data_IF_943185457859
#
_entry.id   IF_943185457859
#
_cell.length_a   1.000
_cell.length_b   1.000
_cell.length_c   1.000
_cell.angle_alpha   90.00
_cell.angle_beta   90.00
_cell.angle_gamma   90.00
#
_symmetry.space_group_name_H-M   'P 1'
#
loop_
_entity.id
_entity.type
_entity.pdbx_description
1 polymer ?
#
# COMPACT_ATOMS: atom_id res chain seq x y z
N UNK A 1 -4.82 57.63 40.22
CA UNK A 1 -4.03 56.71 39.79
C UNK A 1 -4.76 55.27 40.08
N UNK A 2 -5.49 54.62 39.44
CA UNK A 2 -5.79 53.42 39.37
C UNK A 2 -5.48 52.75 38.43
N UNK A 3 -4.57 51.66 38.53
CA UNK A 3 -3.96 50.86 37.63
C UNK A 3 -5.37 49.19 37.29
N UNK A 4 -6.16 49.57 36.09
CA UNK A 4 -6.71 47.87 35.81
C UNK A 4 -5.76 47.08 35.56
N UNK A 5 -5.74 46.04 36.53
CA UNK A 5 -5.15 44.99 35.72
C UNK A 5 -5.94 44.04 34.78
N UNK A 6 -6.07 44.06 33.57
CA UNK A 6 -6.09 43.56 32.22
C UNK A 6 -5.54 41.90 32.40
N UNK A 7 -6.12 41.17 32.83
CA UNK A 7 -6.13 39.51 32.75
C UNK A 7 -6.42 39.15 31.26
N UNK A 8 -5.30 39.02 30.65
CA UNK A 8 -5.69 38.30 28.77
C UNK A 8 -5.78 36.58 29.09
N UNK A 9 -6.88 35.89 29.49
CA UNK A 9 -7.44 34.70 28.91
C UNK A 9 -6.52 34.04 28.15
N UNK A 10 -5.54 33.47 28.03
CA UNK A 10 -4.83 32.47 26.81
C UNK A 10 -5.40 31.51 26.59
N UNK A 11 -6.70 31.78 25.98
CA UNK A 11 -7.62 30.38 25.26
C UNK A 11 -6.51 29.41 24.38
N UNK A 12 -5.51 28.40 25.05
CA UNK A 12 -4.77 27.55 24.70
C UNK A 12 -6.20 26.55 23.61
N UNK A 13 -6.17 26.79 22.19
CA UNK A 13 -6.60 25.83 21.18
C UNK A 13 -5.51 24.80 20.98
N UNK A 14 -6.01 23.66 21.98
CA UNK A 14 -5.28 22.37 21.79
C UNK A 14 -5.73 22.03 20.38
N UNK A 15 -5.07 22.17 18.95
CA UNK A 15 -5.54 21.68 18.13
C UNK A 15 -5.49 20.00 17.93
N UNK A 16 -6.34 18.94 18.17
CA UNK A 16 -6.67 17.80 18.30
C UNK A 16 -6.06 17.80 16.86
N UNK A 17 -4.91 17.24 16.35
CA UNK A 17 -5.16 17.08 14.63
C UNK A 17 -5.31 15.74 14.71
N UNK A 18 -6.72 15.86 13.98
CA UNK A 18 -7.48 14.97 13.65
C UNK A 18 -6.47 14.08 12.68
N UNK A 19 -5.37 13.26 13.30
CA UNK A 19 -4.98 12.41 11.54
C UNK A 19 -6.15 12.10 10.70
N UNK A 20 -6.42 12.51 9.95
CA UNK A 20 -7.27 12.39 8.77
C UNK A 20 -6.38 11.13 8.34
N UNK A 21 -7.26 9.92 7.84
CA UNK A 21 -6.06 8.55 6.84
C UNK A 21 -6.19 9.18 5.48
N UNK A 22 -5.41 8.66 5.27
CA UNK A 22 -5.03 8.34 3.34
C UNK A 22 -5.69 7.44 2.32
N UNK A 23 -5.80 7.46 1.59
CA UNK A 23 -6.37 6.08 0.95
C UNK A 23 -5.13 6.00 -0.28
N UNK A 24 -4.93 4.54 -0.43
CA UNK A 24 -3.90 3.87 -1.17
C UNK A 24 -4.94 2.86 -2.06
N UNK A 25 -4.33 3.09 -3.23
CA UNK A 25 -4.40 2.82 -4.38
C UNK A 25 -4.18 1.57 -5.25
N UNK A 26 -4.32 0.62 -5.90
CA UNK A 26 -3.51 -0.58 -6.71
C UNK A 26 -4.06 0.31 -7.88
N UNK A 27 -2.62 -0.03 -8.86
CA UNK A 27 -3.05 0.78 -10.27
C UNK A 27 -2.35 -0.35 -11.15
N UNK A 28 -2.42 -1.02 -12.55
CA UNK A 28 -1.27 -1.57 -13.80
C UNK A 28 -2.04 -2.60 -13.88
N UNK A 29 -3.35 -2.92 -13.18
CA UNK A 29 -3.62 -4.17 -13.87
C UNK A 29 -4.73 -4.32 -15.02
N UNK A 30 -5.45 -3.15 -15.61
CA UNK A 30 -6.13 -2.82 -16.47
C UNK A 30 -5.96 -1.94 -17.55
N UNK A 31 -5.70 -1.95 -18.43
CA UNK A 31 -5.38 -0.73 -19.56
C UNK A 31 -6.33 0.09 -19.98
N UNK A 32 -7.51 0.13 -19.36
CA UNK A 32 -8.77 0.57 -19.38
C UNK A 32 -8.96 1.69 -18.02
N UNK A 33 -8.08 1.48 -16.97
CA UNK A 33 -7.70 2.27 -15.61
C UNK A 33 -7.50 3.48 -15.63
N UNK A 34 -7.92 4.47 -17.07
CA UNK A 34 -6.68 5.44 -16.96
C UNK A 34 -4.65 5.38 -16.55
N UNK A 35 -4.21 6.77 -17.36
CA UNK A 35 -2.84 6.70 -17.42
C UNK A 35 -2.67 6.97 -15.45
N UNK A 36 -1.11 6.31 -15.00
CA UNK A 36 -1.08 6.97 -13.61
C UNK A 36 -0.93 8.62 -13.33
N UNK A 37 -0.62 9.17 -14.22
CA UNK A 37 -1.04 10.49 -14.20
C UNK A 37 -2.21 11.11 -13.76
N UNK A 38 -2.89 10.56 -14.62
CA UNK A 38 -4.59 10.93 -14.46
C UNK A 38 -5.17 10.10 -13.09
N UNK A 39 -4.73 8.82 -12.53
CA UNK A 39 -4.81 8.78 -11.29
C UNK A 39 -4.48 9.51 -10.62
N UNK A 40 -3.15 10.00 -10.60
CA UNK A 40 -2.95 11.05 -9.24
C UNK A 40 -3.70 12.39 -9.48
N UNK A 41 -3.80 12.58 -10.49
CA UNK A 41 -4.23 14.20 -10.66
C UNK A 41 -5.77 13.82 -9.93
N UNK A 42 -6.76 12.81 -9.91
CA UNK A 42 -8.04 13.10 -9.16
C UNK A 42 -7.64 13.36 -7.58
N UNK A 43 -6.39 13.68 -6.97
CA UNK A 43 -6.35 13.74 -5.86
C UNK A 43 -6.93 13.34 -4.50
N UNK A 44 -7.40 12.11 -5.09
CA UNK A 44 -8.12 11.23 -4.34
C UNK A 44 -7.47 10.36 -3.64
N UNK A 45 -5.84 10.32 -4.00
CA UNK A 45 -4.83 8.79 -2.80
C UNK A 45 -3.83 10.07 -2.75
N UNK A 46 -3.06 9.18 -1.49
CA UNK A 46 -2.32 9.51 -1.27
C UNK A 46 -0.75 8.68 -1.40
N UNK A 47 -1.21 7.28 -1.96
CA UNK A 47 -0.56 5.93 -1.84
C UNK A 47 -0.66 5.71 -3.55
N UNK A 48 0.12 5.40 -4.45
CA UNK A 48 -0.35 4.90 -5.69
C UNK A 48 0.53 3.54 -5.57
N UNK A 49 0.31 1.87 -5.38
CA UNK A 49 0.66 0.79 -5.59
C UNK A 49 1.16 -0.07 -7.42
N UNK A 50 2.14 0.53 -7.74
CA UNK A 50 1.71 -0.17 -9.18
C UNK A 50 2.54 -1.61 -8.80
N UNK A 51 1.14 -2.49 -9.56
CA UNK A 51 0.64 -3.74 -9.55
C UNK A 51 0.96 -4.17 -11.10
N UNK A 52 1.89 -5.00 -11.17
CA UNK A 52 2.88 -5.38 -10.44
C UNK A 52 4.47 -6.57 -10.92
N UNK A 53 5.46 -6.55 -9.82
CA UNK A 53 6.66 -7.35 -10.04
C UNK A 53 6.16 -8.72 -10.05
N UNK A 54 5.74 -9.37 -11.02
CA UNK A 54 5.00 -10.62 -10.77
C UNK A 54 5.96 -12.22 -10.71
N UNK A 55 6.64 -11.58 -11.44
CA UNK A 55 8.44 -12.64 -11.67
C UNK A 55 9.26 -12.48 -10.91
N UNK A 56 9.91 -13.33 -10.20
CA UNK A 56 11.43 -12.63 -9.26
C UNK A 56 12.01 -14.08 -8.39
N UNK A 57 12.72 -14.31 -8.12
CA UNK A 57 13.38 -15.01 -7.30
C UNK A 57 13.92 -16.48 -8.25
N UNK A 58 14.88 -17.29 -7.58
CA UNK A 58 15.24 -18.50 -7.61
C UNK A 58 15.93 -18.58 -9.14
N UNK A 59 16.71 -17.43 -9.36
CA UNK A 59 17.55 -17.14 -10.41
C UNK A 59 16.63 -16.87 -11.58
N UNK A 60 15.34 -16.50 -11.38
CA UNK A 60 14.61 -16.28 -12.61
C UNK A 60 14.70 -14.67 -13.15
N UNK A 61 15.05 -14.15 -14.50
CA UNK A 61 14.99 -12.67 -14.32
C UNK A 61 13.89 -11.93 -14.27
N UNK A 62 13.44 -10.97 -13.24
CA UNK A 62 12.83 -10.51 -13.04
C UNK A 62 11.76 -9.34 -13.80
N UNK A 63 10.48 -9.74 -13.97
CA UNK A 63 9.41 -9.35 -14.83
C UNK A 63 8.20 -8.61 -14.27
N UNK A 64 7.97 -7.69 -14.77
CA UNK A 64 6.85 -6.82 -14.23
C UNK A 64 5.64 -7.12 -15.24
N UNK A 65 4.90 -7.07 -14.81
CA UNK A 65 3.07 -6.88 -15.29
C UNK A 65 2.45 -5.89 -15.69
N UNK A 66 2.05 -5.32 -15.73
CA UNK A 66 1.32 -3.87 -15.95
C UNK A 66 -0.14 -3.93 -17.06
N UNK A 67 -0.59 -4.95 -17.44
CA UNK A 67 -1.29 -5.55 -17.95
C UNK A 67 -1.46 -4.71 -19.64
N UNK A 68 -2.42 -4.45 -19.75
CA UNK A 68 -2.61 -3.75 -21.34
C UNK A 68 -1.83 -2.41 -21.32
N UNK A 69 -0.86 -1.85 -20.03
CA UNK A 69 -0.57 -0.11 -20.20
C UNK A 69 0.72 -0.11 -20.88
N UNK A 70 1.69 -1.34 -20.88
CA UNK A 70 2.82 -0.84 -21.86
C UNK A 70 3.35 -2.41 -21.70
N UNK A 71 4.20 -2.86 -22.53
CA UNK A 71 5.16 -4.06 -22.88
C UNK A 71 6.65 -4.04 -21.98
N UNK A 72 6.55 -4.67 -21.17
CA UNK A 72 7.99 -4.64 -20.39
C UNK A 72 9.15 -5.52 -21.45
N UNK A 73 8.97 -5.79 -22.22
CA UNK A 73 9.93 -6.74 -23.04
C UNK A 73 10.37 -6.23 -24.13
N UNK A 74 9.70 -4.77 -24.42
CA UNK A 74 10.49 -4.01 -25.27
C UNK A 74 10.84 -2.14 -24.65
N UNK A 75 10.88 -2.51 -23.41
CA UNK A 75 11.69 -1.38 -22.70
C UNK A 75 10.22 -0.30 -23.23
N UNK A 76 8.87 -0.94 -23.01
CA UNK A 76 7.85 0.22 -23.55
C UNK A 76 7.41 0.94 -22.49
N UNK A 77 7.42 0.64 -20.79
CA UNK A 77 6.95 0.73 -19.91
C UNK A 77 8.43 2.09 -18.95
N UNK A 78 8.97 2.45 -19.89
CA UNK A 78 10.03 3.55 -19.34
C UNK A 78 9.24 4.88 -19.65
N UNK A 79 8.30 5.14 -19.98
CA UNK A 79 7.78 6.17 -20.45
C UNK A 79 6.81 6.58 -19.20
N UNK A 80 6.53 5.49 -18.45
CA UNK A 80 6.00 5.68 -16.75
C UNK A 80 7.09 6.97 -15.62
N UNK A 81 7.92 7.15 -16.27
CA UNK A 81 8.93 7.95 -15.43
C UNK A 81 8.04 9.30 -15.45
N UNK A 82 7.45 9.49 -16.22
CA UNK A 82 7.13 11.03 -16.13
C UNK A 82 5.82 10.87 -15.27
N UNK A 83 5.24 9.96 -15.42
CA UNK A 83 3.75 9.83 -14.62
C UNK A 83 3.77 9.98 -13.18
N UNK A 84 4.64 9.05 -12.86
CA UNK A 84 5.97 8.43 -11.26
C UNK A 84 5.89 10.07 -10.95
N UNK A 85 6.96 10.71 -11.68
CA UNK A 85 7.23 11.92 -11.09
C UNK A 85 6.23 12.89 -10.61
N UNK A 86 5.15 12.51 -11.87
CA UNK A 86 3.74 14.09 -12.11
C UNK A 86 2.84 13.17 -10.26
N UNK A 87 2.77 12.17 -10.04
CA UNK A 87 2.38 11.80 -8.87
C UNK A 87 3.56 12.53 -7.47
N UNK A 88 4.82 12.27 -7.74
CA UNK A 88 5.41 12.53 -6.70
C UNK A 88 5.23 14.06 -6.08
N UNK A 89 5.42 14.49 -7.66
CA UNK A 89 5.63 16.61 -7.54
C UNK A 89 3.87 16.69 -6.53
N UNK A 90 2.90 15.94 -6.79
CA UNK A 90 1.80 16.30 -5.88
C UNK A 90 1.80 15.61 -4.75
N UNK A 91 2.93 15.27 -3.58
CA UNK A 91 3.15 14.56 -2.51
C UNK A 91 2.47 12.86 -2.50
N UNK A 92 2.10 12.33 -3.60
CA UNK A 92 1.48 11.09 -3.73
C UNK A 92 3.41 9.87 -3.58
N UNK A 93 2.87 9.31 -2.76
CA UNK A 93 3.85 8.45 -2.83
C UNK A 93 3.96 7.04 -3.93
N UNK A 94 4.74 6.98 -4.79
CA UNK A 94 4.18 5.77 -5.66
C UNK A 94 5.59 4.47 -5.15
N UNK A 95 4.61 2.96 -4.47
CA UNK A 95 5.32 2.12 -4.41
C UNK A 95 5.41 0.91 -5.45
N UNK A 96 6.60 0.50 -5.68
CA UNK A 96 6.44 -0.99 -6.00
C UNK A 96 5.63 -2.12 -5.75
N UNK A 97 4.60 -2.93 -6.27
CA UNK A 97 4.61 -3.79 -5.77
C UNK A 97 4.85 -5.12 -6.25
N UNK A 98 5.47 -5.75 -5.44
CA UNK A 98 6.09 -7.19 -5.83
C UNK A 98 4.87 -8.39 -5.07
N UNK A 99 5.02 -9.80 -6.30
CA UNK A 99 4.42 -10.50 -5.94
C UNK A 99 2.44 -10.43 -6.43
N UNK A 100 1.53 -10.28 -5.84
CA UNK A 100 0.23 -10.51 -6.61
C UNK A 100 -0.24 -11.85 -6.46
N UNK A 101 -1.52 -12.35 -6.58
CA UNK A 101 -2.67 -13.41 -7.05
C UNK A 101 -1.94 -14.31 -7.89
N UNK A 102 -1.37 -13.65 -8.82
CA UNK A 102 -0.86 -14.13 -10.18
C UNK A 102 0.97 -13.88 -10.38
N UNK A 103 1.20 -15.06 -10.53
CA UNK A 103 2.98 -15.01 -10.79
C UNK A 103 3.58 -16.29 -10.50
N UNK A 104 4.84 -16.38 -11.02
CA UNK A 104 6.04 -16.75 -10.23
C UNK A 104 7.20 -16.03 -9.74
N UNK A 105 6.60 -16.17 -8.66
CA UNK A 105 7.62 -15.69 -7.28
C UNK A 105 7.78 -16.67 -5.95
N UNK A 106 9.48 -16.73 -5.42
CA UNK A 106 9.60 -17.23 -4.05
C UNK A 106 10.76 -16.72 -4.07
N UNK A 107 11.44 -17.43 -2.65
CA UNK A 107 12.53 -17.07 -2.16
C UNK A 107 13.38 -17.96 -2.08
N UNK A 108 14.64 -18.55 -2.47
CA UNK A 108 15.25 -20.27 -1.99
C UNK A 108 16.35 -19.44 -0.96
N UNK A 109 16.25 -18.69 -0.47
CA UNK A 109 17.48 -18.35 0.51
C UNK A 109 17.49 -16.90 0.95
N UNK A 110 18.30 -16.72 1.83
CA UNK A 110 18.71 -14.92 2.39
C UNK A 110 19.55 -14.65 1.08
N UNK A 111 20.15 -15.54 0.47
CA UNK A 111 21.35 -15.32 -0.34
C UNK A 111 20.50 -14.55 -1.57
N UNK A 112 19.54 -15.40 -1.91
CA UNK A 112 18.39 -15.30 -2.94
C UNK A 112 17.48 -13.81 -2.85
N UNK A 113 17.15 -13.74 -1.36
CA UNK A 113 17.01 -12.20 -1.03
C UNK A 113 17.63 -11.28 -1.40
N UNK A 114 18.93 -11.14 -0.78
CA UNK A 114 19.88 -10.17 -1.05
C UNK A 114 19.85 -9.76 -2.42
N UNK A 115 19.53 -11.03 -3.50
CA UNK A 115 20.26 -10.76 -4.83
C UNK A 115 18.59 -9.76 -5.57
N UNK A 116 17.49 -10.10 -4.90
CA UNK A 116 16.34 -9.42 -5.46
C UNK A 116 16.51 -8.09 -4.49
N UNK A 117 16.67 -7.73 -3.38
CA UNK A 117 16.60 -6.25 -2.56
C UNK A 117 17.75 -5.80 -3.76
N UNK A 118 18.95 -6.51 -3.77
CA UNK A 118 19.66 -5.05 -4.96
C UNK A 118 19.31 -5.06 -6.34
N UNK A 119 18.65 -6.05 -6.98
CA UNK A 119 17.68 -6.21 -8.39
C UNK A 119 17.17 -5.02 -8.12
N UNK A 120 15.51 -4.49 -6.81
CA UNK A 120 14.72 -3.92 -6.72
C UNK A 120 15.56 -2.37 -6.51
N UNK A 121 16.61 -2.39 -5.43
CA UNK A 121 17.16 -1.22 -5.60
C UNK A 121 17.93 -0.26 -6.81
N UNK A 122 18.58 -1.23 -7.96
CA UNK A 122 19.04 -1.01 -8.92
C UNK A 122 18.47 -0.53 -9.62
N UNK A 123 17.21 -1.33 -10.13
CA UNK A 123 15.99 -1.28 -11.19
C UNK A 123 14.89 -0.16 -10.89
N UNK A 124 14.57 0.06 -9.75
CA UNK A 124 13.10 0.69 -9.18
C UNK A 124 13.52 1.62 -8.44
N UNK A 125 14.73 1.70 -7.31
CA UNK A 125 14.85 2.74 -6.47
C UNK A 125 16.07 3.21 -6.84
N UNK A 126 16.94 3.94 -5.72
CA UNK A 126 18.20 5.20 -6.30
C UNK A 126 19.17 4.52 -6.42
N UNK A 127 19.25 3.26 -6.69
CA UNK A 127 20.38 2.60 -7.70
C UNK A 127 20.50 2.91 -8.79
N UNK A 128 22.03 2.24 -9.45
CA UNK A 128 21.72 2.74 -11.10
C UNK A 128 21.87 1.24 -11.98
N UNK A 129 20.87 1.26 -12.96
CA UNK A 129 20.89 0.45 -14.39
C UNK A 129 20.59 0.99 -15.13
N UNK A 130 21.27 0.24 -16.68
CA UNK A 130 21.18 0.84 -17.77
C UNK A 130 19.85 0.19 -18.34
N UNK A 131 19.17 -0.59 -17.80
CA UNK A 131 17.50 -1.03 -18.32
C UNK A 131 16.55 -1.28 -17.44
N UNK A 132 16.32 0.36 -16.71
CA UNK A 132 15.05 0.18 -15.70
C UNK A 132 13.99 -0.08 -16.39
N UNK A 133 13.31 -0.37 -15.78
CA UNK A 133 11.65 -0.96 -16.70
C UNK A 133 10.67 0.34 -16.67
N UNK A 134 10.83 1.25 -15.68
CA UNK A 134 9.95 2.32 -15.53
C UNK A 134 10.87 3.27 -15.99
N UNK A 135 11.80 3.57 -16.25
CA UNK A 135 12.57 4.46 -16.66
C UNK A 135 13.59 5.06 -15.52
N UNK A 136 13.79 6.31 -15.66
CA UNK A 136 14.62 7.02 -14.50
C UNK A 136 14.48 6.97 -13.40
N UNK A 137 13.13 6.94 -13.43
CA UNK A 137 11.96 7.70 -11.58
C UNK A 137 12.36 6.65 -10.75
N UNK A 138 12.96 6.96 -9.70
CA UNK A 138 12.82 6.50 -8.17
C UNK A 138 11.49 6.57 -7.61
N UNK A 139 11.24 5.16 -7.21
CA UNK A 139 10.20 4.98 -6.47
C UNK A 139 10.60 5.30 -4.97
N UNK A 140 9.03 5.66 -4.45
CA UNK A 140 9.28 5.59 -2.71
C UNK A 140 9.72 4.77 -2.33
N UNK A 141 9.34 3.50 -2.54
CA UNK A 141 9.04 1.97 -1.57
C UNK A 141 8.86 0.89 -2.55
N UNK A 142 8.81 -0.14 -1.64
CA UNK A 142 8.60 -1.20 -2.49
C UNK A 142 7.10 -1.89 -1.36
N UNK A 143 5.94 -2.35 -1.95
CA UNK A 143 5.09 -2.94 -1.46
C UNK A 143 4.67 -4.44 -1.70
N UNK A 144 4.46 -5.34 -0.56
CA UNK A 144 4.55 -6.83 -0.38
C UNK A 144 3.36 -7.50 -0.31
N UNK A 145 2.83 -7.90 -1.49
CA UNK A 145 1.85 -8.39 -1.48
C UNK A 145 1.97 -9.74 -1.74
N UNK A 146 2.78 -10.78 -0.97
CA UNK A 146 2.95 -11.85 -0.95
C UNK A 146 1.58 -13.04 -0.51
N UNK A 147 1.01 -13.30 -1.60
CA UNK A 147 -0.25 -14.13 -1.94
C UNK A 147 0.02 -15.56 -2.10
N UNK A 148 1.42 -16.30 -2.34
CA UNK A 148 1.76 -17.65 -2.73
C UNK A 148 3.19 -17.80 -2.88
N UNK A 149 4.03 -18.69 -3.21
CA UNK A 149 4.71 -19.40 -3.05
C UNK A 149 5.14 -19.70 -1.63
N UNK A 150 6.51 -19.03 -1.34
CA UNK A 150 7.20 -19.67 -0.07
C UNK A 150 7.04 -19.23 1.24
N UNK A 151 7.34 -19.50 2.50
CA UNK A 151 6.73 -18.40 3.59
C UNK A 151 7.75 -17.85 4.27
N UNK A 152 9.28 -17.73 3.68
CA UNK A 152 10.53 -17.84 3.85
C UNK A 152 10.99 -16.95 3.25
N UNK A 153 12.22 -16.23 4.15
CA UNK A 153 12.97 -15.00 3.70
C UNK A 153 12.99 -13.47 2.90
N UNK A 154 10.88 -13.66 3.46
CA UNK A 154 10.28 -12.01 2.94
C UNK A 154 11.26 -10.59 3.99
N UNK A 155 11.50 -11.34 5.46
CA UNK A 155 12.41 -11.11 6.47
C UNK A 155 13.30 -10.51 5.98
N UNK A 156 14.35 -11.40 5.53
CA UNK A 156 15.57 -11.19 5.07
C UNK A 156 15.31 -9.85 4.13
N UNK A 157 14.42 -10.07 3.00
CA UNK A 157 14.19 -8.81 2.04
C UNK A 157 13.63 -7.86 2.24
N UNK A 158 13.13 -7.48 3.84
CA UNK A 158 12.45 -6.22 4.13
C UNK A 158 13.90 -5.75 4.79
N UNK A 159 14.68 -6.32 5.64
CA UNK A 159 15.83 -6.19 6.27
C UNK A 159 17.08 -5.42 5.08
N UNK A 160 17.26 -6.41 3.78
CA UNK A 160 17.97 -5.82 3.03
C UNK A 160 17.92 -4.46 2.24
N UNK A 161 16.06 -4.52 1.87
CA UNK A 161 15.73 -3.33 1.34
C UNK A 161 16.22 -1.77 2.47
N UNK A 162 15.56 -2.24 3.24
CA UNK A 162 15.45 -1.19 4.65
C UNK A 162 17.22 -0.56 4.96
N UNK A 163 17.91 -1.38 4.86
CA UNK A 163 19.34 -1.06 4.66
C UNK A 163 19.79 -0.16 4.23
N UNK A 164 19.05 0.28 2.85
CA UNK A 164 19.63 1.05 1.63
C UNK A 164 18.89 2.53 1.92
N UNK A 165 17.98 2.41 2.74
CA UNK A 165 17.94 4.12 3.29
C UNK A 165 18.73 4.69 3.75
N UNK A 166 19.61 4.15 4.22
CA UNK A 166 20.87 4.50 5.09
C UNK A 166 21.85 5.40 3.43
N UNK A 167 21.29 5.19 2.65
CA UNK A 167 22.29 5.50 1.39
C UNK A 167 21.61 6.57 0.39
N UNK A 168 20.73 6.98 0.84
CA UNK A 168 19.76 7.83 0.47
C UNK A 168 18.52 8.36 0.27
N UNK A 169 17.83 8.40 -0.15
CA UNK A 169 16.15 8.67 0.25
C UNK A 169 15.83 7.74 0.92
N UNK A 170 14.88 7.35 2.10
CA UNK A 170 14.34 6.81 2.71
C UNK A 170 13.39 5.74 1.80
N UNK A 171 13.65 4.49 1.75
CA UNK A 171 12.47 3.19 1.06
C UNK A 171 11.71 2.98 2.28
N UNK A 172 10.43 3.40 1.96
CA UNK A 172 9.01 2.71 2.49
C UNK A 172 9.13 1.22 2.00
N UNK A 173 8.43 0.47 3.06
CA UNK A 173 8.11 -0.41 2.95
C UNK A 173 6.41 -0.72 3.61
N UNK A 174 5.93 -1.33 2.13
CA UNK A 174 4.69 -1.70 2.83
C UNK A 174 3.95 -3.25 2.39
N UNK A 175 3.24 -3.69 2.88
CA UNK A 175 2.96 -4.89 2.99
C UNK A 175 1.07 -5.15 2.85
N UNK A 176 0.59 -6.14 2.09
CA UNK A 176 -0.76 -6.33 1.83
C UNK A 176 -0.91 -7.58 2.37
N UNK A 177 -0.73 -8.21 3.35
CA UNK A 177 -1.59 -9.51 4.33
C UNK A 177 -3.01 -9.23 4.26
N UNK A 178 -3.34 -11.12 4.44
CA UNK A 178 -4.32 -11.10 4.22
C UNK A 178 -5.47 -10.99 5.23
N UNK A 179 -6.39 -10.50 5.67
CA UNK A 179 -6.67 -10.77 7.23
C UNK A 179 -6.79 -11.54 8.29
N UNK A 180 -6.72 -12.82 8.19
CA UNK A 180 -6.36 -14.19 8.62
C UNK A 180 -4.96 -13.67 9.46
N UNK A 181 -5.13 -13.95 10.50
CA UNK A 181 -4.02 -13.56 11.40
C UNK A 181 -3.58 -14.95 12.04
N UNK A 182 -2.31 -14.76 12.18
CA UNK A 182 -0.77 -14.29 11.79
C UNK A 182 -1.32 -14.68 10.06
N UNK A 183 -0.91 -14.08 9.08
CA UNK A 183 -0.84 -14.19 7.62
C UNK A 183 0.34 -15.33 7.50
N UNK A 184 -0.08 -16.07 6.66
CA UNK A 184 0.72 -17.26 6.53
C UNK A 184 1.78 -17.19 5.58
N UNK A 185 1.89 -16.05 4.72
CA UNK A 185 3.11 -15.81 4.01
C UNK A 185 4.33 -14.76 4.63
N UNK A 186 3.76 -13.64 5.13
CA UNK A 186 4.58 -12.36 5.52
C UNK A 186 4.54 -12.02 6.63
N UNK A 187 4.34 -12.82 7.51
CA UNK A 187 3.69 -13.12 8.84
C UNK A 187 5.19 -12.59 9.72
N UNK A 188 6.76 -13.56 9.25
CA UNK A 188 7.62 -12.84 9.71
C UNK A 188 8.89 -11.68 9.14
N UNK A 189 8.15 -11.44 8.44
CA UNK A 189 8.53 -10.32 7.72
C UNK A 189 7.76 -9.03 8.66
N UNK A 190 6.77 -8.99 9.03
CA UNK A 190 5.88 -8.03 9.79
C UNK A 190 6.54 -8.28 11.20
N UNK A 191 6.81 -9.31 11.86
CA UNK A 191 7.55 -8.95 12.90
C UNK A 191 8.56 -8.36 13.05
N UNK A 192 9.28 -7.81 12.03
CA UNK A 192 10.33 -7.26 11.86
C UNK A 192 10.57 -5.57 12.81
N UNK A 193 9.52 -5.08 12.43
CA UNK A 193 8.92 -3.82 12.81
C UNK A 193 9.47 -2.73 11.24
N UNK A 194 9.72 -3.05 10.62
CA UNK A 194 10.71 -2.47 9.53
C UNK A 194 9.26 -1.59 8.37
N UNK A 195 8.47 -2.09 8.21
CA UNK A 195 7.33 -1.76 7.37
C UNK A 195 6.32 -0.72 8.11
N UNK A 196 6.19 0.50 7.24
CA UNK A 196 5.76 1.83 7.52
C UNK A 196 4.01 1.33 7.50
N UNK A 197 3.85 1.20 6.40
CA UNK A 197 2.20 0.80 5.80
C UNK A 197 1.73 -0.43 6.04
N UNK A 198 0.94 -1.15 6.30
CA UNK A 198 0.04 -2.12 6.46
C UNK A 198 -1.17 -1.94 5.85
N UNK A 199 -1.35 -2.60 4.77
CA UNK A 199 -3.16 -2.87 4.21
C UNK A 199 -3.90 -3.82 4.33
N UNK A 200 -3.81 -3.82 5.73
CA UNK A 200 -4.45 -5.46 5.46
C UNK A 200 -5.82 -5.91 4.50
N UNK A 201 -5.67 -7.02 3.66
CA UNK A 201 -6.61 -7.20 2.77
C UNK A 201 -8.22 -7.63 3.65
N UNK A 202 -9.19 -6.81 4.03
CA UNK A 202 -10.37 -7.27 4.50
C UNK A 202 -11.69 -7.81 3.28
N UNK A 203 -11.22 -8.62 2.66
CA UNK A 203 -11.94 -9.57 1.40
C UNK A 203 -11.36 -10.93 1.29
N UNK A 204 -12.20 -11.81 0.19
CA UNK A 204 -11.84 -12.74 0.35
C UNK A 204 -11.85 -14.33 1.15
N UNK A 205 -12.19 -13.64 2.48
CA UNK A 205 -11.65 -14.40 3.62
C UNK A 205 -13.11 -13.69 4.47
N UNK A 206 -13.81 -14.83 4.20
CA UNK A 206 -15.44 -14.90 5.65
C UNK A 206 -14.92 -15.02 6.46
N UNK A 207 -14.01 -15.34 6.97
CA UNK A 207 -13.85 -14.96 9.00
C UNK A 207 -13.27 -13.87 9.40
N UNK A 208 -12.82 -12.96 8.28
CA UNK A 208 -12.50 -11.55 9.25
C UNK A 208 -12.66 -10.36 8.12
N UNK A 209 -13.49 -10.57 7.22
CA UNK A 209 -14.00 -9.65 6.36
C UNK A 209 -15.73 -9.19 6.55
N UNK A 210 -15.53 -8.57 5.85
CA UNK A 210 -17.37 -7.65 6.23
C UNK A 210 -18.16 -8.68 5.57
N UNK A 211 -19.33 -9.26 6.57
CA UNK A 211 -20.46 -9.94 5.54
C UNK A 211 -22.20 -9.65 6.63
N UNK A 212 -22.32 -8.78 5.79
CA UNK A 212 -23.69 -7.81 6.33
C UNK A 212 -23.45 -7.44 8.10
N UNK A 213 -22.29 -7.45 8.49
CA UNK A 213 -22.33 -6.69 9.83
C UNK A 213 -20.64 -6.83 9.84
N UNK A 214 -20.08 -5.52 11.17
CA UNK A 214 -18.47 -5.41 11.33
C UNK A 214 -17.96 -6.44 12.66
N UNK A 215 -18.52 -7.86 13.55
CA UNK A 215 -17.90 -8.07 13.95
C UNK A 215 -16.73 -8.70 13.64
N UNK A 216 -16.93 -9.38 12.68
CA UNK A 216 -15.72 -10.44 12.54
C UNK A 216 -14.56 -9.24 11.93
N UNK A 217 -14.58 -8.26 11.07
CA UNK A 217 -13.80 -7.26 10.66
C UNK A 217 -12.78 -6.47 11.97
N UNK A 218 -13.79 -6.00 12.55
CA UNK A 218 -13.53 -5.44 14.08
C UNK A 218 -12.52 -5.83 14.82
N UNK A 219 -12.91 -7.45 15.08
CA UNK A 219 -12.44 -8.10 16.22
C UNK A 219 -11.32 -8.19 15.47
N UNK A 220 -10.91 -8.92 14.28
CA UNK A 220 -9.18 -9.33 13.28
C UNK A 220 -8.21 -7.31 13.27
N UNK A 221 -9.51 -6.60 12.80
CA UNK A 221 -8.75 -4.84 13.14
C UNK A 221 -8.11 -4.81 14.38
N UNK A 222 -8.98 -5.54 15.68
CA UNK A 222 -8.20 -5.13 17.24
C UNK A 222 -6.83 -5.65 16.92
N UNK A 223 -6.86 -7.29 16.47
CA UNK A 223 -5.94 -8.54 16.75
C UNK A 223 -4.54 -7.28 15.61
N UNK A 224 -4.79 -6.54 14.34
CA UNK A 224 -3.90 -6.34 13.74
C UNK A 224 -3.17 -5.16 13.94
N UNK A 225 -4.01 -4.09 14.71
CA UNK A 225 -3.48 -3.15 15.31
C UNK A 225 -2.76 -2.84 16.62
N UNK A 226 -3.18 -4.45 17.27
CA UNK A 226 -2.60 -4.59 18.52
C UNK A 226 -1.17 -5.16 18.27
N UNK A 227 -1.20 -6.37 17.27
CA UNK A 227 0.42 -7.52 17.26
C UNK A 227 0.96 -6.69 16.05
N UNK A 228 0.88 -6.05 15.65
CA UNK A 228 2.08 -5.41 14.18
C UNK A 228 2.82 -4.49 14.64
N UNK A 229 4.37 -4.09 14.62
CA UNK A 229 4.90 -3.25 14.79
C UNK A 229 5.02 -2.23 13.51
N UNK A 230 3.90 -1.86 13.05
CA UNK A 230 3.77 -0.96 12.40
C UNK A 230 3.71 0.48 12.19
N UNK A 231 4.18 1.75 11.39
CA UNK A 231 3.53 3.11 12.05
C UNK A 231 1.81 3.23 11.98
N UNK A 232 1.68 2.45 10.31
CA UNK A 232 0.30 2.89 10.12
C UNK A 232 -0.40 1.64 9.33
N UNK A 233 -1.52 1.17 10.10
CA UNK A 233 -2.76 0.41 9.32
C UNK A 233 -3.71 0.66 8.54
N UNK A 234 -3.78 0.35 7.18
CA UNK A 234 -4.90 0.86 6.57
C UNK A 234 -5.72 -1.05 6.55
N UNK A 235 -7.53 -0.23 6.38
CA UNK A 235 -8.23 -0.93 5.48
C UNK A 235 -8.43 -1.38 4.77
N UNK A 236 -7.92 -2.60 4.21
CA UNK A 236 -7.88 -2.50 2.34
C UNK A 236 -9.18 -3.44 2.19
N UNK A 237 -9.67 -2.61 1.01
CA UNK A 237 -11.38 -3.12 0.56
C UNK A 237 -11.13 -3.19 -0.94
N UNK A 238 -12.03 -4.08 -1.27
CA UNK A 238 -12.74 -4.14 -3.07
C UNK A 238 -13.27 -2.70 -3.38
N UNK A 239 -12.76 -2.16 -4.54
CA UNK A 239 -13.54 -0.97 -4.84
C UNK A 239 -14.87 -1.18 -4.99
N UNK A 240 -15.27 -2.31 -5.73
CA UNK A 240 -16.67 -2.80 -5.84
C UNK A 240 -17.00 -4.10 -5.66
N UNK A 241 -18.20 -4.66 -5.89
CA UNK A 241 -19.04 -6.08 -5.62
C UNK A 241 -17.81 -6.94 -6.18
N UNK A 242 -17.62 -6.42 -8.17
CA UNK A 242 -17.20 -7.08 -8.80
C UNK A 242 -15.12 -7.36 -8.95
N UNK A 243 -14.61 -6.47 -7.98
CA UNK A 243 -12.99 -6.53 -7.35
C UNK A 243 -12.95 -7.56 -6.72
N UNK A 244 -13.37 -8.49 -6.08
CA UNK A 244 -12.94 -9.90 -5.28
C UNK A 244 -14.17 -10.55 -5.09
N UNK A 245 -14.01 -11.63 -4.84
CA UNK A 245 -15.01 -12.83 -4.56
C UNK A 245 -15.99 -12.64 -3.38
N UNK A 246 -15.50 -11.99 -2.23
CA UNK A 246 -16.48 -11.40 -1.22
C UNK A 246 -15.86 -10.64 -0.54
N UNK A 247 -16.67 -9.25 0.70
CA UNK A 247 -16.10 -8.71 1.52
C UNK A 247 -15.75 -7.50 0.97
N UNK A 248 -16.68 -7.07 0.31
CA UNK A 248 -17.18 -5.75 -0.54
C UNK A 248 -17.74 -4.99 0.94
N UNK A 249 -17.73 -3.40 1.32
CA UNK A 249 -18.64 -2.92 2.19
C UNK A 249 -19.41 -1.89 1.66
N UNK A 250 -20.97 -1.41 1.28
CA UNK A 250 -21.77 -0.30 1.17
C UNK A 250 -21.22 0.92 1.58
N UNK A 251 -20.87 1.94 0.90
CA UNK A 251 -20.52 3.03 1.19
C UNK A 251 -20.97 3.49 2.42
N UNK A 252 -22.27 3.14 2.72
CA UNK A 252 -22.95 3.87 3.74
C UNK A 252 -23.24 3.07 4.86
N UNK A 253 -22.36 1.99 4.63
CA UNK A 253 -21.90 0.83 5.79
C UNK A 253 -20.28 0.98 6.82
N UNK A 254 -19.83 1.14 4.98
CA UNK A 254 -18.39 1.72 5.42
C UNK A 254 -18.61 2.85 6.67
N UNK A 255 -19.11 3.92 6.23
CA UNK A 255 -19.10 5.24 6.78
C UNK A 255 -19.32 5.47 8.53
N UNK A 256 -20.83 4.66 8.19
CA UNK A 256 -22.05 4.63 9.22
C UNK A 256 -21.18 3.89 10.76
N UNK A 257 -20.52 2.84 10.25
CA UNK A 257 -20.50 1.55 11.08
C UNK A 257 -18.60 1.18 11.14
N UNK A 258 -18.27 0.96 9.93
CA UNK A 258 -17.11 0.06 10.34
C UNK A 258 -16.14 1.71 10.84
N UNK A 259 -15.40 2.56 9.93
CA UNK A 259 -15.03 3.99 9.80
C UNK A 259 -14.93 4.54 11.24
N UNK A 260 -16.48 4.70 12.08
CA UNK A 260 -16.37 5.06 13.34
C UNK A 260 -15.85 4.03 14.45
N UNK A 261 -15.76 2.61 13.90
CA UNK A 261 -15.27 1.50 14.76
C UNK A 261 -13.88 1.57 14.61
N UNK A 262 -13.06 1.99 13.27
CA UNK A 262 -11.74 1.72 13.88
C UNK A 262 -11.01 2.90 13.89
N UNK A 263 -11.76 3.79 13.36
CA UNK A 263 -10.79 5.11 13.38
C UNK A 263 -10.25 5.47 14.94
N UNK A 264 -10.78 4.96 16.00
CA UNK A 264 -9.88 5.30 17.35
C UNK A 264 -8.72 5.23 17.18
N UNK A 265 -8.62 3.79 16.53
CA UNK A 265 -6.81 3.05 16.70
C UNK A 265 -5.87 3.91 16.67
N UNK A 266 -4.76 4.57 17.51
CA UNK A 266 -3.65 5.37 16.90
C UNK A 266 -2.64 4.84 15.87
N UNK A 267 -2.95 3.35 15.29
CA UNK A 267 -2.17 3.01 14.29
C UNK A 267 -3.02 3.38 13.07
N UNK A 268 -4.41 3.75 13.03
CA UNK A 268 -5.10 4.02 11.71
C UNK A 268 -4.32 5.01 10.95
N UNK A 269 -4.25 4.59 9.50
CA UNK A 269 -3.66 5.11 8.62
C UNK A 269 -4.86 5.53 7.83
N UNK A 270 -5.97 4.71 7.44
CA UNK A 270 -6.95 5.40 6.33
C UNK A 270 -7.65 4.27 5.77
N UNK A 271 -7.32 3.91 4.43
CA UNK A 271 -8.20 2.65 3.89
C UNK A 271 -7.14 2.32 2.03
N UNK A 272 -7.40 0.98 2.15
CA UNK A 272 -6.38 0.90 0.93
C UNK A 272 -7.59 0.47 -0.22
N UNK A 273 -8.10 0.53 -1.04
CA UNK A 273 -8.33 -0.04 -2.39
C UNK A 273 -8.33 -0.73 -3.25
N UNK A 274 -8.60 -1.87 -3.71
CA UNK A 274 -8.18 -2.75 -4.99
C UNK A 274 -9.59 -2.96 -5.37
N UNK A 275 -9.13 -2.35 -6.75
CA UNK A 275 -8.17 -1.84 -7.54
C UNK A 275 -8.59 0.27 -8.43
N UNK A 276 -7.96 0.68 -9.03
CA UNK A 276 -8.29 1.81 -9.62
C UNK A 276 -9.40 1.46 -10.70
N UNK A 277 -9.25 0.26 -11.43
CA UNK A 277 -10.10 0.16 -12.58
C UNK A 277 -11.47 -0.29 -11.75
N UNK A 278 -11.83 -0.78 -10.99
CA UNK A 278 -13.21 -0.32 -10.17
C UNK A 278 -13.44 0.45 -9.70
N UNK A 279 -12.47 1.47 -9.29
CA UNK A 279 -12.81 2.38 -8.21
C UNK A 279 -13.32 3.47 -9.46
N UNK A 280 -12.88 3.45 -10.72
CA UNK A 280 -13.08 4.40 -11.63
C UNK A 280 -14.79 4.22 -11.95
N UNK A 281 -15.42 3.09 -11.99
CA UNK A 281 -16.56 2.69 -12.06
C UNK A 281 -17.80 2.78 -11.27
N UNK A 282 -17.09 2.42 -10.31
CA UNK A 282 -17.69 2.87 -8.25
C UNK A 282 -18.01 4.04 -7.90
N UNK A 283 -16.97 4.95 -8.13
CA UNK A 283 -16.72 5.80 -7.64
C UNK A 283 -16.77 5.94 -5.82
N UNK A 284 -15.72 5.33 -5.76
CA UNK A 284 -15.82 4.15 -4.17
C UNK A 284 -15.64 5.45 -3.25
N UNK A 285 -13.78 5.73 -3.52
CA UNK A 285 -13.08 6.50 -3.02
C UNK A 285 -13.48 7.98 -3.07
N UNK A 286 -14.10 8.47 -4.35
CA UNK A 286 -14.77 10.02 -3.93
C UNK A 286 -15.60 9.72 -3.09
N UNK A 287 -16.35 8.68 -2.89
CA UNK A 287 -17.43 8.92 -1.47
C UNK A 287 -17.17 8.66 -0.17
N UNK A 288 -16.15 8.33 0.14
CA UNK A 288 -15.53 7.81 1.12
C UNK A 288 -14.36 8.75 1.65
N UNK A 289 -13.60 9.72 0.39
CA UNK A 289 -12.66 10.74 0.74
C UNK A 289 -12.64 11.43 2.03
N UNK A 290 -13.97 12.22 2.44
CA UNK A 290 -14.28 13.28 3.75
C UNK A 290 -14.42 12.20 4.51
N UNK A 291 -14.66 11.27 4.82
CA UNK A 291 -15.07 10.45 6.42
C UNK A 291 -13.64 9.90 6.33
N UNK A 292 -12.43 9.20 5.50
CA UNK A 292 -11.62 8.61 5.56
C UNK A 292 -10.33 9.84 6.64
#
# INVERSE_FOLDING_TARGET
MAYRLALLSSMMLLAVAANAGGIAIYWGQNGGEGTLAETCSTGNYDFVNLAFLATFGNGQPPMINLAGHCDPYSNGCTSLTTDIKSCQAKGIKVMLTIGGAAGSYYLTSAADAKQVATYLWNNFLGGKSTTRPLGEAVLDGIDFDIEGGTTQHWDDLARYLSEYSSQGKKVYLTAAPQCPFPDAYIRTALKTGLFDYVWVQFYNNPPCQYSGGITNLEDAWKQWTAEIPATKIFLGLPASPAAAGSGYIPVGDLTSQVLPAIKGSAKYGGVMLWDKYYDDQSGYSSSIKSHV
#
